data_IF_818469684890
#
_entry.id   IF_818469684890
#
_cell.length_a   1.000
_cell.length_b   1.000
_cell.length_c   1.000
_cell.angle_alpha   90.00
_cell.angle_beta   90.00
_cell.angle_gamma   90.00
#
_symmetry.space_group_name_H-M   'P 1'
#
loop_
_entity.id
_entity.type
_entity.pdbx_description
1 polymer ?
#
# COMPACT_ATOMS: atom_id res chain seq x y z
N UNK A 1 29.96 65.54 9.63
CA UNK A 1 28.77 65.18 9.78
C UNK A 1 28.29 63.75 8.93
N UNK A 2 29.27 62.92 8.81
CA UNK A 2 28.84 61.66 7.94
C UNK A 2 29.04 59.95 9.12
N UNK A 3 28.73 59.79 10.00
CA UNK A 3 28.76 58.89 10.73
C UNK A 3 27.23 58.14 10.65
N UNK A 4 26.46 58.99 11.01
CA UNK A 4 24.72 58.44 10.94
C UNK A 4 24.43 57.65 9.62
N UNK A 5 25.33 57.57 8.48
CA UNK A 5 24.76 56.78 7.46
C UNK A 5 25.49 55.51 7.46
N UNK A 6 26.45 54.93 8.05
CA UNK A 6 27.43 54.26 8.25
C UNK A 6 26.79 52.91 9.23
N UNK A 7 26.00 53.88 10.42
CA UNK A 7 25.13 52.89 11.00
C UNK A 7 23.69 52.04 10.66
N UNK A 8 23.21 52.70 10.02
CA UNK A 8 21.85 52.40 9.17
C UNK A 8 22.42 51.50 8.52
N UNK A 9 23.18 51.31 7.66
CA UNK A 9 23.55 50.37 6.55
C UNK A 9 24.01 48.80 7.22
N UNK A 10 24.65 49.00 8.19
CA UNK A 10 24.64 47.73 9.48
C UNK A 10 24.02 47.57 9.32
N UNK A 11 22.81 48.02 10.58
CA UNK A 11 21.68 47.49 10.80
C UNK A 11 20.99 47.07 9.67
N UNK A 12 20.48 47.56 8.65
CA UNK A 12 19.79 47.16 7.70
C UNK A 12 20.87 45.55 7.08
N UNK A 13 21.90 45.44 7.08
CA UNK A 13 22.43 44.67 6.41
C UNK A 13 22.35 43.22 7.42
N UNK A 14 22.50 43.59 8.98
CA UNK A 14 21.62 42.50 9.95
C UNK A 14 20.53 41.74 9.97
N UNK A 15 19.64 42.49 9.91
CA UNK A 15 18.35 42.35 9.84
C UNK A 15 17.47 41.16 8.18
N UNK A 16 18.45 41.97 6.89
CA UNK A 16 18.68 40.94 5.52
C UNK A 16 18.92 39.87 6.48
N UNK A 17 20.24 39.72 6.76
CA UNK A 17 20.92 37.94 6.77
C UNK A 17 20.14 37.38 8.15
N UNK A 18 19.29 37.66 9.28
CA UNK A 18 18.56 37.12 9.96
C UNK A 18 17.02 36.77 9.12
N UNK A 19 16.84 37.62 7.81
CA UNK A 19 15.31 37.41 7.42
C UNK A 19 15.71 36.11 6.50
N UNK A 20 16.72 36.27 5.79
CA UNK A 20 17.16 35.26 5.42
C UNK A 20 17.44 33.84 5.90
N UNK A 21 17.72 34.05 6.99
CA UNK A 21 18.44 32.65 7.58
C UNK A 21 16.86 32.24 8.29
N UNK A 22 16.15 32.78 8.41
CA UNK A 22 14.49 31.94 9.24
C UNK A 22 14.12 31.60 7.87
N UNK A 23 13.89 32.56 6.72
CA UNK A 23 13.25 32.18 5.72
C UNK A 23 13.64 30.92 5.01
N UNK A 24 15.55 30.81 4.84
CA UNK A 24 16.31 29.61 4.60
C UNK A 24 15.87 28.48 5.34
N UNK A 25 15.90 28.24 6.71
CA UNK A 25 15.24 27.68 7.55
C UNK A 25 13.88 26.67 7.55
N UNK A 26 13.13 27.76 7.46
CA UNK A 26 11.93 27.15 7.31
C UNK A 26 11.57 26.42 5.45
N UNK A 27 12.04 27.17 4.68
CA UNK A 27 12.44 26.48 3.48
C UNK A 27 12.37 24.71 3.91
N UNK A 28 14.08 25.14 4.41
CA UNK A 28 14.53 23.25 4.45
C UNK A 28 14.01 22.40 5.10
N UNK A 29 13.47 23.02 6.49
CA UNK A 29 12.52 22.29 7.14
C UNK A 29 10.94 21.19 6.80
N UNK A 30 10.33 22.47 5.84
CA UNK A 30 9.40 21.78 4.94
C UNK A 30 10.45 20.75 3.89
N UNK A 31 11.30 20.95 3.24
CA UNK A 31 11.72 20.13 2.18
C UNK A 31 12.06 18.72 3.25
N UNK A 32 12.75 18.75 3.96
CA UNK A 32 13.17 17.61 4.86
C UNK A 32 12.05 17.16 5.49
N UNK A 33 11.23 17.34 6.05
CA UNK A 33 10.05 16.73 6.75
C UNK A 33 8.83 16.05 5.08
N UNK A 34 9.13 17.04 4.28
CA UNK A 34 8.28 15.67 3.46
C UNK A 34 9.41 14.87 2.57
N UNK A 35 10.23 15.09 2.27
CA UNK A 35 11.06 13.57 2.20
C UNK A 35 10.84 12.57 3.22
N UNK A 36 11.20 12.91 4.36
CA UNK A 36 10.96 11.86 5.68
C UNK A 36 9.85 11.36 6.03
N UNK A 37 8.57 11.53 5.29
CA UNK A 37 7.43 11.54 5.75
C UNK A 37 7.34 9.83 5.09
N UNK A 38 6.95 9.20 6.05
CA UNK A 38 7.08 7.68 5.70
C UNK A 38 5.31 7.20 4.80
N UNK A 39 6.20 6.61 4.19
CA UNK A 39 5.25 6.23 2.54
C UNK A 39 4.80 4.74 2.51
N UNK A 40 3.43 4.68 2.25
CA UNK A 40 2.81 3.56 2.23
C UNK A 40 3.11 2.64 1.02
N UNK A 41 3.64 1.42 1.24
CA UNK A 41 4.43 0.50 -0.09
C UNK A 41 4.05 -0.72 0.05
N UNK A 42 3.46 -1.52 -0.82
CA UNK A 42 3.13 -2.37 -1.10
C UNK A 42 3.81 -3.40 -1.71
N UNK A 43 4.35 -4.62 -1.92
CA UNK A 43 4.76 -5.52 -2.32
C UNK A 43 3.70 -6.61 -2.73
N UNK A 44 2.67 -6.78 -3.25
CA UNK A 44 1.65 -8.30 -3.59
C UNK A 44 1.99 -9.22 -4.36
N UNK A 45 2.77 -10.34 -4.07
CA UNK A 45 2.65 -11.80 -4.89
C UNK A 45 1.22 -12.24 -4.65
N UNK A 46 0.53 -12.56 -6.02
CA UNK A 46 -0.63 -13.63 -5.76
C UNK A 46 -0.76 -14.38 -6.91
N UNK A 47 -1.19 -15.42 -6.78
CA UNK A 47 -1.29 -17.09 -7.43
C UNK A 47 -2.95 -17.70 -7.45
N UNK A 48 -2.93 -17.70 -8.76
CA UNK A 48 -4.62 -18.42 -8.69
C UNK A 48 -3.99 -19.68 -9.53
N UNK A 49 -4.28 -20.54 -9.12
CA UNK A 49 -3.78 -22.47 -9.02
C UNK A 49 -5.22 -23.25 -9.41
N UNK A 50 -5.72 -23.92 -10.48
CA UNK A 50 -6.73 -24.52 -10.70
C UNK A 50 -6.34 -26.09 -11.10
N UNK A 51 -6.77 -26.94 -9.97
CA UNK A 51 -5.79 -28.31 -10.22
C UNK A 51 -7.43 -28.87 -10.56
N UNK A 52 -6.88 -30.36 -11.09
CA UNK A 52 -7.41 -31.12 -12.68
C UNK A 52 -8.74 -31.23 -11.92
N UNK A 53 -8.87 -31.49 -10.88
CA UNK A 53 -10.44 -31.72 -10.06
C UNK A 53 -11.38 -30.51 -10.04
N UNK A 54 -10.99 -29.68 -10.58
CA UNK A 54 -12.28 -28.48 -10.24
C UNK A 54 -11.71 -27.25 -8.92
N UNK A 55 -10.73 -27.71 -8.28
CA UNK A 55 -10.04 -27.23 -7.02
C UNK A 55 -9.69 -25.90 -7.74
N UNK A 56 -10.04 -24.87 -6.93
CA UNK A 56 -9.01 -23.37 -6.99
C UNK A 56 -8.40 -22.88 -6.17
N UNK A 57 -7.50 -22.94 -5.99
CA UNK A 57 -6.73 -22.32 -4.85
C UNK A 57 -6.18 -20.85 -5.25
N UNK A 58 -6.94 -19.61 -4.35
CA UNK A 58 -6.24 -18.36 -4.60
C UNK A 58 -4.78 -18.49 -3.67
N UNK A 59 -3.83 -17.64 -3.25
CA UNK A 59 -3.20 -17.87 -2.66
C UNK A 59 -2.33 -16.43 -2.94
N UNK A 60 -1.71 -15.31 -1.72
CA UNK A 60 -1.43 -14.02 -1.69
C UNK A 60 -0.92 -13.85 -0.92
N UNK A 61 0.55 -13.45 -0.96
CA UNK A 61 1.54 -13.07 -0.06
C UNK A 61 1.74 -11.67 -0.31
N UNK A 62 1.41 -10.74 0.50
CA UNK A 62 1.79 -9.43 0.67
C UNK A 62 2.58 -9.17 1.83
N UNK A 63 3.44 -8.16 0.84
CA UNK A 63 5.01 -7.68 2.01
C UNK A 63 4.44 -6.16 2.32
N UNK A 64 4.63 -5.29 3.45
CA UNK A 64 4.50 -4.12 3.64
C UNK A 64 5.63 -3.68 3.29
N UNK A 65 5.83 -2.58 2.09
CA UNK A 65 7.53 -2.39 2.36
C UNK A 65 7.79 -0.66 2.38
N UNK A 66 6.29 -0.25 2.60
CA UNK A 66 6.19 1.05 3.12
C UNK A 66 6.79 1.78 4.63
N UNK A 67 7.01 3.04 5.13
CA UNK A 67 7.28 3.36 6.54
C UNK A 67 5.68 3.38 7.42
N UNK A 68 4.76 3.09 6.59
CA UNK A 68 3.36 3.08 7.64
C UNK A 68 3.04 1.32 8.02
N UNK A 69 2.47 1.12 8.98
CA UNK A 69 2.13 -0.31 9.36
C UNK A 69 0.47 -0.15 8.60
N UNK A 70 0.06 -1.64 7.65
CA UNK A 70 -1.46 -2.00 7.80
C UNK A 70 -2.15 -2.48 8.96
N UNK A 71 -3.36 -1.96 8.64
CA UNK A 71 -4.48 -2.56 9.92
C UNK A 71 -4.95 -3.41 9.43
N UNK A 72 -5.83 -3.69 8.29
CA UNK A 72 -6.10 -4.44 7.30
C UNK A 72 -6.17 -4.35 5.83
N UNK A 73 -6.13 -5.70 5.27
CA UNK A 73 -5.97 -5.41 3.63
C UNK A 73 -7.32 -6.07 3.35
N UNK A 74 -7.71 -6.22 2.13
CA UNK A 74 -8.37 -6.35 1.33
C UNK A 74 -8.40 -7.02 -0.23
N UNK A 75 -8.16 -8.34 -1.17
CA UNK A 75 -8.03 -8.32 -2.11
C UNK A 75 -8.97 -8.91 -2.73
N UNK A 76 -9.72 -7.76 -3.78
CA UNK A 76 -10.43 -8.55 -5.22
C UNK A 76 -10.15 -8.90 -6.02
N UNK A 77 -10.70 -10.25 -6.69
CA UNK A 77 -9.93 -10.88 -7.72
C UNK A 77 -11.57 -10.62 -8.88
N UNK A 78 -11.33 -10.48 -9.72
CA UNK A 78 -12.42 -9.86 -10.63
C UNK A 78 -12.30 -11.07 -11.80
N UNK A 79 -13.31 -12.03 -12.03
CA UNK A 79 -13.30 -12.29 -13.62
C UNK A 79 -14.04 -11.63 -14.24
N UNK A 80 -14.69 -12.20 -15.60
CA UNK A 80 -16.03 -11.52 -16.57
C UNK A 80 -16.94 -11.78 -15.48
N UNK A 81 -17.49 -13.02 -15.38
CA UNK A 81 -18.58 -12.89 -14.95
C UNK A 81 -18.52 -13.20 -13.02
N UNK A 82 -17.52 -13.29 -12.53
CA UNK A 82 -17.30 -13.54 -11.52
C UNK A 82 -16.56 -13.00 -10.57
N UNK A 83 -16.50 -12.64 -9.32
CA UNK A 83 -15.42 -11.45 -8.56
C UNK A 83 -15.77 -12.49 -7.12
N UNK A 84 -14.20 -12.69 -6.51
CA UNK A 84 -13.99 -13.09 -5.23
C UNK A 84 -13.56 -11.86 -4.42
N UNK A 85 -13.70 -12.04 -3.01
CA UNK A 85 -13.17 -10.71 -1.93
C UNK A 85 -12.99 -11.37 -1.08
N UNK A 86 -11.67 -10.93 -0.97
CA UNK A 86 -10.61 -11.97 0.51
C UNK A 86 -10.27 -10.63 1.47
N UNK A 87 -11.03 -10.74 2.54
CA UNK A 87 -10.87 -9.78 3.82
C UNK A 87 -9.44 -10.45 4.96
N UNK A 88 -8.32 -10.04 4.91
CA UNK A 88 -7.25 -10.18 6.13
C UNK A 88 -7.55 -9.06 7.34
N UNK A 89 -7.76 -9.32 8.60
CA UNK A 89 -8.23 -8.75 9.25
C UNK A 89 -6.87 -8.49 10.49
N UNK A 90 -5.55 -8.39 10.08
CA UNK A 90 -4.48 -8.75 10.92
C UNK A 90 -3.27 -7.45 10.60
N UNK A 91 -2.62 -6.67 11.61
CA UNK A 91 -1.91 -5.62 11.21
C UNK A 91 -0.49 -6.41 10.80
N UNK A 92 -0.02 -5.69 9.63
CA UNK A 92 1.14 -5.65 9.31
C UNK A 92 1.88 -4.43 9.98
N UNK A 93 3.19 -5.03 9.96
CA UNK A 93 4.24 -4.17 10.91
C UNK A 93 5.02 -3.21 9.28
N UNK A 94 4.93 -2.02 9.36
CA UNK A 94 6.45 -1.65 8.74
C UNK A 94 7.54 -2.09 8.24
N UNK A 95 8.20 -1.85 6.93
CA UNK A 95 9.49 -2.05 6.45
C UNK A 95 9.36 -3.56 6.99
N UNK A 96 9.02 -4.38 6.05
CA UNK A 96 8.83 -6.22 5.84
C UNK A 96 8.00 -6.80 6.46
N UNK A 97 7.21 -6.01 7.47
CA UNK A 97 6.14 -6.74 7.86
C UNK A 97 5.10 -7.85 6.64
N UNK A 98 5.30 -9.05 6.77
CA UNK A 98 4.42 -9.82 5.63
C UNK A 98 3.17 -10.77 6.09
N UNK A 99 2.25 -11.09 5.17
CA UNK A 99 1.16 -11.83 5.40
C UNK A 99 1.04 -12.66 3.95
N UNK A 100 0.82 -13.99 4.70
CA UNK A 100 0.20 -15.16 3.78
C UNK A 100 -1.44 -15.28 3.65
N UNK A 101 -2.37 -14.72 2.40
CA UNK A 101 -3.94 -15.32 2.73
C UNK A 101 -4.09 -16.41 1.39
N UNK A 102 -4.55 -17.74 2.11
CA UNK A 102 -4.79 -18.50 1.20
C UNK A 102 -6.38 -18.90 1.54
N UNK A 103 -7.20 -19.14 0.11
CA UNK A 103 -8.35 -19.44 -0.05
C UNK A 103 -8.57 -20.82 -0.99
N UNK A 104 -9.40 -21.47 -0.84
CA UNK A 104 -9.77 -22.52 -1.25
C UNK A 104 -10.71 -22.92 -1.51
N UNK A 105 -11.60 -23.16 -2.72
CA UNK A 105 -12.94 -23.53 -3.34
C UNK A 105 -13.04 -24.76 -4.72
N UNK A 106 -14.27 -24.61 -5.02
CA UNK A 106 -14.40 -25.37 -6.69
C UNK A 106 -14.79 -24.20 -6.86
N UNK A 107 -13.78 -24.13 -8.54
CA UNK A 107 -14.25 -23.23 -9.37
C UNK A 107 -15.61 -22.67 -9.60
N UNK A 108 -16.13 -21.60 -9.32
CA UNK A 108 -17.37 -21.33 -9.81
C UNK A 108 -18.50 -21.25 -8.45
N UNK A 109 -17.89 -22.67 -7.16
CA UNK A 109 -18.37 -22.40 -6.07
C UNK A 109 -18.09 -21.69 -4.54
N UNK A 110 -18.11 -22.31 -3.33
CA UNK A 110 -17.93 -21.71 -2.69
C UNK A 110 -16.60 -21.41 -2.11
N UNK A 111 -16.01 -20.44 -1.76
CA UNK A 111 -14.58 -20.49 -1.46
C UNK A 111 -14.17 -20.60 0.53
N UNK A 112 -13.44 -20.85 0.91
CA UNK A 112 -13.01 -21.10 2.29
C UNK A 112 -11.79 -20.61 2.70
N UNK A 113 -11.80 -20.08 3.60
CA UNK A 113 -10.51 -19.32 4.08
C UNK A 113 -9.88 -20.54 4.45
N UNK A 114 -8.48 -20.25 4.50
CA UNK A 114 -7.22 -22.00 4.51
C UNK A 114 -6.17 -20.86 5.68
N UNK A 115 -6.51 -20.05 6.02
CA UNK A 115 -5.71 -18.43 6.85
C UNK A 115 -6.34 -18.50 8.19
N UNK A 116 -6.02 -18.11 9.22
CA UNK A 116 -6.48 -17.39 10.29
C UNK A 116 -6.86 -16.16 9.85
N UNK A 117 -7.74 -14.99 10.19
CA UNK A 117 -8.46 -13.59 10.11
C UNK A 117 -8.66 -13.54 9.02
N UNK A 118 -9.14 -14.47 7.48
CA UNK A 118 -9.61 -14.18 6.87
C UNK A 118 -11.16 -14.22 6.48
N UNK A 119 -11.88 -13.82 6.20
CA UNK A 119 -12.95 -13.90 5.40
C UNK A 119 -13.85 -13.94 3.66
N UNK A 120 -13.87 -14.32 3.44
CA UNK A 120 -14.10 -14.80 2.07
C UNK A 120 -15.93 -14.33 1.90
N UNK A 121 -15.69 -13.71 0.51
CA UNK A 121 -17.08 -13.08 0.00
C UNK A 121 -17.05 -13.87 -1.44
N UNK A 122 -17.99 -14.29 -1.80
CA UNK A 122 -17.99 -13.80 -3.37
C UNK A 122 -17.81 -15.78 -4.12
N UNK A 123 -17.29 -15.70 -5.41
CA UNK A 123 -17.29 -17.13 -5.88
C UNK A 123 -16.12 -16.38 -7.48
N UNK A 124 -15.32 -17.69 -7.62
CA UNK A 124 -14.50 -17.26 -8.84
C UNK A 124 -14.37 -18.24 -9.79
N UNK A 125 -15.15 -18.17 -10.87
CA UNK A 125 -14.78 -19.54 -11.88
C UNK A 125 -13.60 -19.31 -12.36
N UNK A 126 -12.57 -19.91 -11.65
CA UNK A 126 -10.82 -19.95 -12.34
C UNK A 126 -10.88 -20.80 -13.41
N UNK A 127 -10.30 -20.43 -14.62
CA UNK A 127 -9.81 -21.51 -15.67
C UNK A 127 -8.26 -21.22 -16.00
N UNK A 128 -7.47 -22.06 -16.38
CA UNK A 128 -6.26 -22.34 -17.04
C UNK A 128 -5.95 -21.13 -17.86
N UNK A 129 -5.02 -20.49 -17.92
CA UNK A 129 -4.90 -20.04 -18.75
C UNK A 129 -5.63 -18.22 -19.12
N UNK A 130 -6.75 -18.40 -18.20
CA UNK A 130 -6.89 -17.04 -18.21
C UNK A 130 -6.80 -16.03 -17.33
N UNK A 131 -6.72 -14.58 -17.73
CA UNK A 131 -6.14 -13.30 -16.91
C UNK A 131 -7.49 -12.73 -15.96
N UNK A 132 -6.87 -12.60 -14.78
CA UNK A 132 -7.82 -12.56 -13.54
C UNK A 132 -7.46 -11.03 -13.46
N UNK A 133 -8.20 -9.85 -12.98
CA UNK A 133 -7.75 -8.64 -12.25
C UNK A 133 -7.86 -8.48 -11.04
N UNK A 134 -6.47 -8.61 -10.60
CA UNK A 134 -6.68 -8.10 -9.32
C UNK A 134 -6.42 -6.56 -7.97
N UNK A 135 -6.88 -6.74 -7.40
CA UNK A 135 -6.81 -5.52 -6.55
C UNK A 135 -6.80 -5.49 -5.50
N UNK A 136 -5.80 -5.64 -4.91
CA UNK A 136 -5.04 -5.00 -3.32
C UNK A 136 -5.36 -3.81 -2.72
N UNK A 137 -6.36 -3.87 -1.75
CA UNK A 137 -6.49 -2.53 -0.82
C UNK A 137 -5.87 -2.83 0.93
N UNK A 138 -5.29 -1.84 1.16
CA UNK A 138 -4.84 -1.78 2.14
C UNK A 138 -5.55 -0.64 2.84
N UNK A 139 -5.54 -0.54 4.50
CA UNK A 139 -6.05 0.14 5.27
C UNK A 139 -4.61 0.42 6.36
N UNK A 140 -4.40 1.87 6.19
CA UNK A 140 -2.99 2.25 6.84
C UNK A 140 -3.80 2.66 8.35
N UNK A 141 -2.66 2.32 9.39
CA UNK A 141 -2.61 2.87 10.49
C UNK A 141 -3.32 4.05 10.93
N UNK A 142 -3.09 5.33 9.75
CA UNK A 142 -3.14 6.67 9.95
C UNK A 142 -4.58 6.91 9.31
N UNK A 143 -5.64 5.63 8.71
CA UNK A 143 -6.87 5.32 8.39
C UNK A 143 -6.66 5.81 6.52
N UNK A 144 -5.79 6.29 6.41
CA UNK A 144 -5.51 6.38 4.85
C UNK A 144 -5.41 5.12 4.08
N UNK A 145 -5.80 4.68 2.90
CA UNK A 145 -6.02 3.41 1.78
C UNK A 145 -4.82 3.65 1.21
N UNK A 146 -4.38 2.59 0.95
CA UNK A 146 -3.64 2.32 -0.20
C UNK A 146 -4.13 1.10 -1.42
N UNK A 147 -3.99 1.58 -2.48
CA UNK A 147 -4.60 0.50 -3.39
C UNK A 147 -3.67 0.36 -4.92
N UNK A 148 -3.33 -1.22 -4.92
CA UNK A 148 -2.87 -1.60 -6.04
C UNK A 148 -3.53 -2.72 -6.92
N UNK A 149 -3.54 -2.46 -8.24
CA UNK A 149 -4.36 -3.43 -9.01
C UNK A 149 -3.52 -3.64 -10.08
N UNK A 150 -3.10 -4.50 -10.76
CA UNK A 150 -2.75 -6.03 -11.44
C UNK A 150 -3.04 -6.89 -12.27
N UNK A 151 -2.83 -7.35 -13.29
CA UNK A 151 -3.39 -9.11 -13.55
C UNK A 151 -3.09 -9.82 -13.27
N UNK A 152 -3.10 -11.13 -13.17
CA UNK A 152 -2.57 -12.24 -12.56
C UNK A 152 -3.19 -13.14 -13.45
N UNK A 153 -2.28 -14.51 -14.49
CA UNK A 153 -2.61 -15.64 -14.87
C UNK A 153 -3.33 -17.21 -14.00
N UNK A 154 -4.64 -17.59 -14.50
CA UNK A 154 -4.59 -18.92 -13.38
C UNK A 154 -3.52 -19.92 -14.34
N UNK A 155 -2.95 -20.68 -13.26
CA UNK A 155 -1.93 -22.01 -13.73
C UNK A 155 -2.61 -23.51 -13.57
N UNK A 156 -2.17 -24.31 -13.63
CA UNK A 156 -2.56 -25.53 -13.47
C UNK A 156 -2.10 -26.06 -12.12
#
# INVERSE_FOLDING_TARGET
>A
MTSSRRGVSAIIGTILIISLAIAGSAVYYVAVTSYMRPQAGLSPAVTISVGASGFTVVSAQITNTGGIPFTSLAISVAGSSSQLQITYSSALSAGGGSATVAVRGVSGGPYSAATQNTAVLGNLAAAVGVSYAVVVDCTLSNGATYSQAFSVVAFP
#
